data_IF_720949000971
#
_entry.id   IF_720949000971
#
_cell.length_a   1.000
_cell.length_b   1.000
_cell.length_c   1.000
_cell.angle_alpha   90.00
_cell.angle_beta   90.00
_cell.angle_gamma   90.00
#
_symmetry.space_group_name_H-M   'P 1'
#
loop_
_entity.id
_entity.type
_entity.pdbx_description
1 polymer ?
#
# COMPACT_ATOMS: atom_id res chain seq x y z
N UNK A 1 -25.86 -1.32 -19.89
CA UNK A 1 -26.24 -1.84 -18.89
C UNK A 1 -25.42 -2.72 -17.87
N UNK A 2 -24.64 -2.21 -16.59
CA UNK A 2 -23.55 -3.23 -16.19
C UNK A 2 -23.97 -4.48 -15.91
N UNK A 3 -23.20 -5.37 -16.41
CA UNK A 3 -22.71 -6.90 -16.49
C UNK A 3 -22.95 -6.68 -14.88
N UNK A 4 -23.70 -7.07 -14.18
CA UNK A 4 -23.88 -7.40 -12.29
C UNK A 4 -22.87 -8.52 -12.37
N UNK A 5 -22.26 -9.53 -13.06
CA UNK A 5 -21.35 -10.57 -12.71
C UNK A 5 -19.94 -9.98 -13.25
N UNK A 6 -19.26 -8.48 -13.59
CA UNK A 6 -18.28 -8.83 -14.04
C UNK A 6 -17.03 -8.21 -12.61
N UNK A 7 -15.75 -8.99 -12.67
CA UNK A 7 -14.42 -8.53 -11.42
C UNK A 7 -13.43 -7.90 -12.42
N UNK A 8 -13.16 -6.82 -11.54
CA UNK A 8 -11.93 -6.15 -12.54
C UNK A 8 -10.93 -5.75 -11.71
N UNK A 9 -9.88 -6.04 -12.03
CA UNK A 9 -8.51 -5.68 -11.41
C UNK A 9 -7.53 -4.47 -11.25
N UNK A 10 -8.02 -3.69 -10.45
CA UNK A 10 -6.97 -2.17 -11.04
C UNK A 10 -5.75 -1.95 -9.74
N UNK A 11 -5.14 -1.36 -10.20
CA UNK A 11 -4.01 -0.68 -9.12
C UNK A 11 -4.80 -0.56 -8.09
N UNK A 12 -4.54 -0.42 -6.43
CA UNK A 12 -4.77 0.61 -5.38
C UNK A 12 -4.17 2.14 -5.62
N UNK A 13 -3.06 2.24 -6.08
CA UNK A 13 -2.31 3.87 -6.16
C UNK A 13 -3.43 4.23 -7.05
N UNK A 14 -4.45 3.68 -8.03
CA UNK A 14 -5.23 4.36 -9.30
C UNK A 14 -6.52 4.83 -8.58
N UNK A 15 -7.13 4.13 -7.54
CA UNK A 15 -8.13 4.15 -6.81
C UNK A 15 -8.07 5.21 -6.15
N UNK A 16 -7.30 5.83 -5.75
CA UNK A 16 -7.14 7.23 -4.93
C UNK A 16 -7.13 7.16 -3.55
N UNK A 17 -6.87 8.00 -2.85
CA UNK A 17 -6.42 8.46 -1.44
C UNK A 17 -7.98 8.34 -0.57
N UNK A 18 -7.91 7.31 0.25
CA UNK A 18 -9.25 7.71 0.91
C UNK A 18 -9.64 8.41 2.20
N UNK A 19 -8.41 9.38 2.21
CA UNK A 19 -8.04 10.58 3.03
C UNK A 19 -8.60 12.11 2.14
N UNK A 20 -9.08 11.64 1.03
CA UNK A 20 -9.74 12.75 -0.24
C UNK A 20 -11.38 12.32 0.17
N UNK A 21 -11.72 13.36 0.60
CA UNK A 21 -12.98 13.88 0.53
C UNK A 21 -13.98 13.30 -1.25
N UNK A 22 -13.37 14.02 -2.09
CA UNK A 22 -14.21 13.75 -3.62
C UNK A 22 -13.61 12.67 -3.72
N UNK A 23 -12.58 11.64 -3.82
CA UNK A 23 -12.18 10.05 -4.60
C UNK A 23 -12.93 9.10 -3.46
N UNK A 24 -12.89 9.56 -2.32
CA UNK A 24 -13.72 9.00 -1.35
C UNK A 24 -15.25 8.27 -1.99
N UNK A 25 -16.00 9.45 -2.55
CA UNK A 25 -17.12 9.52 -3.12
C UNK A 25 -17.02 7.97 -4.44
N UNK A 26 -15.65 8.29 -4.68
CA UNK A 26 -15.43 6.76 -5.83
C UNK A 26 -15.52 5.81 -5.20
N UNK A 27 -15.15 5.20 -4.07
CA UNK A 27 -15.16 4.02 -3.31
C UNK A 27 -16.06 3.46 -3.04
N UNK A 28 -17.13 4.57 -2.86
CA UNK A 28 -18.50 4.02 -2.04
C UNK A 28 -19.00 3.30 -3.47
N UNK A 29 -18.72 3.75 -4.66
CA UNK A 29 -19.52 3.02 -5.45
C UNK A 29 -18.87 1.19 -5.71
N UNK A 30 -17.68 1.06 -5.67
CA UNK A 30 -16.43 -0.21 -5.44
C UNK A 30 -16.72 -1.37 -4.76
N UNK A 31 -17.39 -2.17 -4.78
CA UNK A 31 -17.17 -3.04 -3.64
C UNK A 31 -15.52 -3.74 -3.72
N UNK A 32 -14.95 -3.96 -3.28
CA UNK A 32 -13.82 -4.12 -2.79
C UNK A 32 -13.64 -5.60 -2.22
N UNK A 33 -13.44 -6.64 -3.25
CA UNK A 33 -13.76 -8.29 -2.92
C UNK A 33 -12.55 -8.02 -1.77
N UNK A 34 -12.74 -8.97 -0.87
CA UNK A 34 -12.00 -9.65 -0.10
C UNK A 34 -11.00 -11.14 -0.82
N UNK A 35 -10.44 -11.62 -0.74
CA UNK A 35 -9.06 -12.47 -1.04
C UNK A 35 -8.67 -13.56 0.09
N UNK A 36 -9.12 -15.17 0.18
CA UNK A 36 -8.37 -15.71 1.12
C UNK A 36 -6.75 -15.04 1.34
N UNK A 37 -6.52 -15.59 2.36
CA UNK A 37 -4.72 -15.80 2.82
C UNK A 37 -3.71 -16.64 2.31
N UNK A 38 -3.40 -16.76 2.02
CA UNK A 38 -2.45 -17.39 1.23
C UNK A 38 -1.46 -18.25 2.10
N UNK A 39 -1.17 -17.52 3.38
CA UNK A 39 -0.33 -18.34 4.28
C UNK A 39 -0.67 -19.57 5.18
N UNK A 40 -0.53 -20.70 5.24
CA UNK A 40 -1.00 -21.76 6.16
C UNK A 40 -1.56 -21.39 7.08
N UNK A 41 -0.42 -20.82 8.33
CA UNK A 41 -1.61 -20.36 9.31
C UNK A 41 -2.54 -18.88 9.36
N UNK A 42 -3.36 -18.93 8.07
CA UNK A 42 -4.13 -17.93 7.81
C UNK A 42 -5.50 -18.72 6.91
N UNK A 43 -5.18 -20.14 6.90
CA UNK A 43 -6.36 -20.31 5.86
C UNK A 43 -7.64 -20.15 6.20
N UNK A 44 -8.24 -19.46 5.40
CA UNK A 44 -9.82 -19.07 5.99
C UNK A 44 -10.18 -17.83 6.37
N UNK A 45 -9.10 -17.15 6.47
CA UNK A 45 -9.10 -15.76 6.93
C UNK A 45 -8.86 -15.19 5.58
N UNK A 46 -9.89 -13.76 5.27
CA UNK A 46 -10.20 -12.98 4.19
C UNK A 46 -9.15 -11.69 4.27
N UNK A 47 -8.55 -11.51 3.78
CA UNK A 47 -8.11 -10.25 3.64
C UNK A 47 -8.55 -9.25 2.66
N UNK A 48 -8.56 -7.56 2.75
CA UNK A 48 -8.59 -6.85 1.64
C UNK A 48 -7.33 -5.79 1.59
N UNK A 49 -7.23 -5.23 0.39
CA UNK A 49 -5.78 -4.87 -0.38
C UNK A 49 -6.30 -3.32 0.72
N UNK A 50 -5.08 -3.82 1.82
CA UNK A 50 -4.70 -2.10 2.21
C UNK A 50 -3.03 -2.38 2.45
N UNK A 51 -2.91 -1.26 3.10
CA UNK A 51 -1.11 -1.13 3.48
C UNK A 51 -0.82 -1.90 4.34
N UNK A 52 -1.63 -2.29 5.41
CA UNK A 52 -1.41 -3.21 6.25
C UNK A 52 -1.16 -4.79 5.96
N UNK A 53 -2.77 -5.20 5.45
CA UNK A 53 -2.45 -6.45 4.73
C UNK A 53 -1.24 -6.70 4.27
N UNK A 54 -0.96 -5.79 2.78
CA UNK A 54 0.04 -5.92 1.98
C UNK A 54 1.51 -5.72 2.79
N UNK A 55 1.98 -4.99 3.53
CA UNK A 55 2.68 -5.03 4.79
C UNK A 55 3.37 -6.93 4.97
N UNK A 56 1.81 -6.98 5.99
CA UNK A 56 1.80 -8.23 6.63
C UNK A 56 1.67 -9.76 5.92
N UNK A 57 1.91 -9.23 4.22
CA UNK A 57 1.66 -10.84 3.71
C UNK A 57 0.76 -11.40 3.96
N UNK A 58 -0.50 -11.32 4.26
CA UNK A 58 -2.38 -11.26 4.54
C UNK A 58 -2.52 -11.27 3.21
N UNK A 59 -2.72 -10.13 2.24
CA UNK A 59 -2.96 -10.31 1.02
C UNK A 59 -2.27 -10.42 -0.53
N UNK A 60 -3.14 -11.92 -0.91
CA UNK A 60 -2.10 -12.32 -1.86
C UNK A 60 -1.80 -11.84 -3.40
N UNK A 61 -2.55 -10.88 -3.78
CA UNK A 61 -2.48 -10.28 -4.94
C UNK A 61 -1.53 -8.86 -5.25
N UNK A 62 -0.26 -9.29 -4.33
CA UNK A 62 0.54 -8.34 -3.94
C UNK A 62 1.58 -8.21 -5.67
N UNK A 63 2.12 -6.89 -6.52
CA UNK A 63 2.89 -7.06 -7.02
C UNK A 63 4.35 -6.40 -6.68
N UNK A 64 5.09 -6.03 -6.51
CA UNK A 64 6.65 -5.61 -6.13
C UNK A 64 6.47 -4.79 -7.66
N UNK A 65 7.08 -3.18 -6.93
CA UNK A 65 7.33 -2.27 -7.69
C UNK A 65 8.43 -1.89 -8.14
N UNK A 66 9.99 -2.22 -8.79
CA UNK A 66 11.19 -2.38 -9.12
C UNK A 66 11.56 -0.49 -9.56
N UNK A 67 12.66 0.07 -8.81
CA UNK A 67 13.21 1.50 -9.85
C UNK A 67 14.24 0.38 -10.29
N UNK A 68 14.92 0.51 -11.50
CA UNK A 68 16.14 0.09 -12.19
C UNK A 68 16.77 1.26 -13.02
N UNK A 69 18.67 1.45 -12.23
CA UNK A 69 19.18 2.51 -12.09
C UNK A 69 20.01 2.04 -13.41
N UNK A 70 20.22 2.83 -14.47
CA UNK A 70 21.13 2.19 -15.68
C UNK A 70 22.55 2.96 -15.53
N UNK A 71 22.58 3.88 -14.78
CA UNK A 71 23.43 4.97 -14.34
C UNK A 71 24.99 4.03 -14.06
N UNK A 72 26.03 4.56 -14.44
CA UNK A 72 27.37 3.97 -14.16
C UNK A 72 27.93 4.74 -13.35
N UNK A 73 27.86 6.04 -13.17
CA UNK A 73 28.12 7.25 -12.35
C UNK A 73 27.71 8.05 -11.33
N UNK A 74 27.73 8.49 -10.63
CA UNK A 74 27.11 9.44 -9.97
C UNK A 74 26.65 10.88 -10.24
N UNK A 75 25.42 10.69 -11.00
CA UNK A 75 24.76 11.71 -11.38
C UNK A 75 22.83 12.06 -11.24
N UNK A 76 21.94 12.09 -11.94
CA UNK A 76 21.09 12.34 -11.23
C UNK A 76 19.90 11.63 -11.00
N UNK A 77 20.29 10.36 -11.96
CA UNK A 77 19.34 9.17 -12.19
C UNK A 77 20.09 8.06 -10.59
N UNK A 78 20.85 8.76 -9.81
CA UNK A 78 21.55 7.99 -8.59
C UNK A 78 21.26 9.02 -7.54
N UNK A 79 21.04 9.91 -8.01
CA UNK A 79 20.18 11.46 -6.87
C UNK A 79 18.86 11.02 -6.77
N UNK A 80 18.30 10.73 -7.97
CA UNK A 80 16.86 10.75 -7.88
C UNK A 80 16.40 9.40 -6.92
N UNK A 81 17.25 7.63 -7.57
CA UNK A 81 16.78 6.43 -6.74
C UNK A 81 17.03 6.47 -4.95
N UNK A 82 18.63 7.19 -5.01
CA UNK A 82 18.83 7.47 -3.54
C UNK A 82 17.63 8.81 -2.46
N UNK A 83 16.79 9.36 -3.52
CA UNK A 83 16.10 10.35 -2.69
C UNK A 83 14.61 8.96 -2.72
N UNK A 84 14.02 8.43 -3.87
CA UNK A 84 13.32 7.49 -3.16
C UNK A 84 13.34 6.45 -2.41
N UNK A 85 14.60 5.98 -1.86
CA UNK A 85 15.04 4.98 -1.26
C UNK A 85 15.46 5.89 0.17
N UNK A 86 14.93 6.96 0.41
CA UNK A 86 15.36 7.69 1.77
C UNK A 86 13.82 7.93 2.47
N UNK A 87 13.59 8.41 3.51
CA UNK A 87 12.87 8.94 4.43
C UNK A 87 11.40 9.20 3.38
N UNK A 88 11.89 10.63 2.99
CA UNK A 88 11.16 11.63 2.43
C UNK A 88 10.51 11.02 0.61
N UNK A 89 11.24 10.22 0.16
CA UNK A 89 10.56 9.20 -1.41
C UNK A 89 9.75 8.11 -0.39
N UNK A 90 9.96 7.35 0.27
CA UNK A 90 9.04 6.66 1.28
C UNK A 90 7.81 7.34 1.43
N UNK A 91 7.58 8.13 2.29
CA UNK A 91 6.62 8.92 2.43
C UNK A 91 4.97 9.55 0.94
N UNK A 92 6.19 9.50 -0.06
CA UNK A 92 5.62 9.54 -1.03
C UNK A 92 4.57 8.31 -1.34
N UNK A 93 5.20 7.61 -1.71
CA UNK A 93 5.11 6.11 -1.55
C UNK A 93 3.78 5.85 -0.63
N UNK A 94 4.09 6.43 0.55
CA UNK A 94 2.84 5.95 1.38
C UNK A 94 1.58 6.50 1.14
N UNK A 95 1.84 7.92 0.73
CA UNK A 95 0.93 8.91 0.88
C UNK A 95 -0.02 8.27 -0.95
N UNK A 96 0.37 7.83 -1.67
CA UNK A 96 0.40 7.51 -2.56
C UNK A 96 -0.40 6.03 -3.13
N UNK A 97 -0.72 5.13 -1.27
CA UNK A 97 -1.85 4.06 -1.03
C UNK A 97 -0.57 2.64 -1.89
N UNK A 98 1.20 3.38 -1.98
CA UNK A 98 1.43 2.57 -1.44
C UNK A 98 2.26 1.58 -0.61
N UNK A 99 2.68 0.16 -0.28
CA UNK A 99 3.19 -0.22 0.16
C UNK A 99 5.06 -0.01 0.48
N UNK A 100 5.60 1.32 1.30
CA UNK A 100 7.21 1.68 1.38
C UNK A 100 7.99 0.32 1.55
N UNK A 101 9.08 0.31 0.87
CA UNK A 101 10.00 -0.99 1.30
C UNK A 101 10.83 -0.46 2.19
N UNK A 102 11.24 0.65 2.73
CA UNK A 102 12.37 0.73 3.59
C UNK A 102 11.48 1.31 4.99
N UNK A 103 10.35 1.65 5.33
CA UNK A 103 9.45 2.28 6.50
C UNK A 103 9.08 0.62 6.83
N UNK A 104 9.22 0.83 8.36
CA UNK A 104 8.42 -0.12 9.33
C UNK A 104 6.98 0.52 9.57
N UNK A 105 5.95 -0.39 9.04
CA UNK A 105 4.40 0.23 9.91
C UNK A 105 4.63 -0.40 11.35
N UNK A 106 4.27 0.52 12.07
CA UNK A 106 3.90 -0.13 13.52
C UNK A 106 2.75 0.62 13.64
N UNK A 107 1.82 -0.24 14.06
CA UNK A 107 0.37 0.20 14.57
C UNK A 107 0.43 0.52 16.08
N UNK A 108 0.53 1.95 15.99
CA UNK A 108 0.62 2.32 17.16
C UNK A 108 -1.35 2.83 18.03
N UNK A 109 -1.79 2.00 18.95
CA UNK A 109 -2.84 2.05 19.53
C UNK A 109 -2.62 4.05 20.60
N UNK A 110 -4.00 4.55 21.13
CA UNK A 110 -3.68 5.81 21.95
C UNK A 110 -3.50 4.96 22.85
N UNK A 111 -3.07 4.18 23.79
CA UNK A 111 -2.57 3.30 24.59
C UNK A 111 -1.15 3.46 24.68
N UNK A 112 -0.39 3.59 23.85
CA UNK A 112 1.03 3.58 23.55
C UNK A 112 1.48 5.11 23.61
N UNK A 113 -0.14 5.61 23.22
CA UNK A 113 0.79 7.49 23.53
C UNK A 113 0.74 7.96 24.85
N UNK A 114 0.04 7.00 25.55
CA UNK A 114 0.06 7.62 27.02
C UNK A 114 0.77 7.22 28.31
N UNK A 115 1.59 5.76 27.68
CA UNK A 115 2.62 5.16 28.38
C UNK A 115 3.64 6.01 28.23
N UNK A 116 4.14 6.66 27.42
CA UNK A 116 5.54 7.16 27.10
C UNK A 116 5.87 8.85 27.72
N UNK A 117 4.65 9.58 28.28
CA UNK A 117 4.50 10.76 29.06
C UNK A 117 4.04 10.78 30.05
N UNK A 118 5.02 9.44 30.75
CA UNK A 118 4.60 9.26 32.04
C UNK A 118 6.41 9.45 32.31
#
# INVERSE_FOLDING_TARGET
AANKNTVGFVGSSWVGNEEDPEQLAYFNKIHLAYVECKNKDSTGVFARPSQSTIYHMQYPLVRPLYCVLKDNYIGLGTSFYNFLSFQRGQLIFRRGNLVPAKMNFTIRTVKDFAAKNK
#
